data_IF_748829267074
#
_entry.id   IF_748829267074
#
_cell.length_a   1.000
_cell.length_b   1.000
_cell.length_c   1.000
_cell.angle_alpha   90.00
_cell.angle_beta   90.00
_cell.angle_gamma   90.00
#
_symmetry.space_group_name_H-M   'P 1'
#
loop_
_entity.id
_entity.type
_entity.pdbx_description
1 polymer ?
#
# COMPACT_ATOMS: atom_id res chain seq x y z
N UNK A 1 15.21 -23.20 6.52
CA UNK A 1 14.04 -22.63 6.35
C UNK A 1 13.75 -21.71 7.42
N UNK A 2 12.94 -20.61 6.43
CA UNK A 2 12.87 -18.79 6.95
C UNK A 2 12.05 -19.09 8.08
N UNK A 3 13.14 -18.08 9.06
CA UNK A 3 11.71 -17.88 10.44
C UNK A 3 10.88 -16.78 9.94
N UNK A 4 9.41 -17.08 10.66
CA UNK A 4 8.40 -15.66 10.23
C UNK A 4 8.25 -15.07 11.47
N UNK A 5 7.77 -13.91 11.08
CA UNK A 5 6.97 -13.26 11.77
C UNK A 5 5.54 -12.59 11.92
N UNK A 6 5.35 -12.03 12.64
CA UNK A 6 3.80 -11.58 12.65
C UNK A 6 3.53 -9.86 11.47
N UNK A 7 2.89 -10.13 10.34
CA UNK A 7 2.46 -8.63 9.75
C UNK A 7 0.98 -8.96 9.81
N UNK A 8 0.64 -7.63 9.67
CA UNK A 8 -0.87 -6.76 10.38
C UNK A 8 -1.23 -5.57 9.80
N UNK A 9 -2.18 -5.47 8.58
CA UNK A 9 -2.65 -4.32 7.51
C UNK A 9 -3.96 -4.40 8.26
N UNK A 10 -3.61 -2.93 8.39
CA UNK A 10 -5.54 -2.94 9.50
C UNK A 10 -5.30 -1.35 8.62
N UNK A 11 -6.99 -1.40 8.20
CA UNK A 11 -7.31 0.30 8.20
C UNK A 11 -8.59 0.76 9.16
N UNK A 12 -9.25 1.94 9.28
CA UNK A 12 -10.54 1.97 10.13
C UNK A 12 -11.75 1.00 10.12
N UNK A 13 -11.56 0.35 9.01
CA UNK A 13 -12.84 -0.31 9.02
C UNK A 13 -12.87 -2.28 9.24
N UNK A 14 -11.55 -2.33 8.87
CA UNK A 14 -11.45 -3.90 9.19
C UNK A 14 -9.62 -4.50 9.05
N UNK A 15 -9.31 -5.17 9.66
CA UNK A 15 -8.24 -6.10 9.49
C UNK A 15 -8.18 -6.40 8.12
N UNK A 16 -7.33 -6.22 7.40
CA UNK A 16 -6.90 -6.83 5.98
C UNK A 16 -6.08 -8.06 5.84
N UNK A 17 -5.04 -8.38 7.04
CA UNK A 17 -4.30 -9.08 6.78
C UNK A 17 -3.72 -9.41 8.17
N UNK A 18 -3.45 -10.50 8.85
CA UNK A 18 -2.79 -11.29 10.16
C UNK A 18 -2.39 -12.00 9.33
N UNK A 19 -0.64 -12.26 9.71
CA UNK A 19 -0.32 -13.77 9.27
C UNK A 19 0.93 -13.30 9.47
N UNK A 20 1.11 -14.80 10.13
CA UNK A 20 2.79 -15.08 9.88
C UNK A 20 3.49 -14.92 8.49
N UNK A 21 4.75 -14.34 8.33
CA UNK A 21 5.32 -14.41 6.71
C UNK A 21 6.83 -14.22 7.33
N UNK A 22 7.54 -14.22 5.68
CA UNK A 22 8.82 -14.68 5.60
C UNK A 22 9.14 -13.32 5.46
N UNK A 23 8.66 -12.56 4.93
CA UNK A 23 9.21 -10.99 4.65
C UNK A 23 8.08 -10.44 4.05
N UNK A 24 8.41 -8.92 4.06
CA UNK A 24 7.51 -8.01 3.93
C UNK A 24 8.18 -6.73 2.97
N UNK A 25 7.92 -6.11 1.78
CA UNK A 25 8.23 -5.01 1.40
C UNK A 25 7.15 -4.33 1.09
N UNK A 26 7.55 -3.34 1.82
CA UNK A 26 6.14 -1.87 1.77
C UNK A 26 6.63 -0.71 1.42
N UNK A 27 5.68 0.25 0.70
CA UNK A 27 5.97 1.69 -0.04
C UNK A 27 6.23 2.61 0.96
N UNK A 28 7.08 2.38 1.55
CA UNK A 28 7.78 3.84 2.46
C UNK A 28 7.94 5.47 1.96
N UNK A 29 7.60 6.39 2.86
CA UNK A 29 7.85 7.40 1.67
C UNK A 29 9.31 7.97 1.47
N UNK A 30 10.31 7.03 1.93
CA UNK A 30 11.72 7.30 1.23
C UNK A 30 12.16 6.33 0.47
N UNK A 31 11.28 5.56 -0.09
CA UNK A 31 11.15 4.63 -0.73
C UNK A 31 10.78 2.87 -0.53
N UNK A 32 11.00 1.94 -1.20
CA UNK A 32 10.68 0.67 -1.25
C UNK A 32 11.58 0.53 0.14
N UNK A 33 10.89 -0.61 1.74
CA UNK A 33 11.85 -1.21 2.21
C UNK A 33 11.07 -2.51 2.59
N UNK A 34 11.96 -3.21 2.76
CA UNK A 34 11.92 -4.74 3.14
C UNK A 34 12.19 -4.95 4.28
N UNK A 35 11.51 -5.89 5.16
CA UNK A 35 11.95 -6.52 6.61
C UNK A 35 12.10 -7.75 6.34
N UNK A 36 12.80 -8.27 7.38
CA UNK A 36 13.07 -9.78 7.51
C UNK A 36 13.13 -9.91 9.36
N UNK A 37 12.54 -11.24 9.81
CA UNK A 37 12.65 -10.86 11.18
C UNK A 37 14.16 -10.70 11.67
N UNK A 38 14.27 -9.83 12.75
CA UNK A 38 14.95 -9.31 13.84
C UNK A 38 15.06 -7.77 13.17
N UNK A 39 14.56 -7.53 12.01
CA UNK A 39 15.42 -6.15 11.51
C UNK A 39 14.64 -4.84 12.69
N UNK A 40 15.64 -3.92 12.91
CA UNK A 40 15.72 -3.25 13.43
C UNK A 40 14.81 -2.16 14.29
N UNK A 41 14.15 -1.71 15.13
CA UNK A 41 12.96 -0.91 15.36
C UNK A 41 13.10 0.23 14.47
N UNK A 42 11.75 0.46 13.79
CA UNK A 42 11.45 1.59 13.08
C UNK A 42 10.01 1.78 12.79
N UNK A 43 9.57 3.29 12.92
CA UNK A 43 8.09 3.62 12.64
C UNK A 43 8.20 4.55 11.27
N UNK A 44 8.20 4.70 10.07
CA UNK A 44 7.85 5.42 9.30
C UNK A 44 6.47 5.49 8.51
N UNK A 45 5.90 6.51 7.54
CA UNK A 45 5.20 6.74 6.73
C UNK A 45 5.12 5.82 5.34
N UNK A 46 4.04 5.40 5.15
CA UNK A 46 3.71 4.22 4.37
C UNK A 46 2.74 5.33 3.11
N UNK A 47 3.18 5.50 2.00
CA UNK A 47 2.18 6.24 0.52
C UNK A 47 1.82 5.36 -0.18
N UNK A 48 0.39 5.53 -0.97
CA UNK A 48 0.12 4.27 -1.71
C UNK A 48 0.92 3.78 -2.77
N UNK A 49 0.60 2.76 -2.66
CA UNK A 49 1.66 1.71 -3.64
C UNK A 49 0.92 0.58 -3.27
N UNK A 50 2.13 -0.79 -3.79
CA UNK A 50 1.74 -2.01 -3.59
C UNK A 50 3.12 -2.82 -2.04
N UNK A 51 2.15 -3.28 -1.32
CA UNK A 51 2.87 -4.24 -0.26
C UNK A 51 2.79 -5.15 -0.62
N UNK A 52 3.64 -6.25 -0.55
CA UNK A 52 3.72 -7.77 -1.02
C UNK A 52 4.71 -8.29 0.51
N UNK A 53 4.36 -9.87 0.73
CA UNK A 53 4.56 -10.75 1.58
C UNK A 53 4.79 -11.59 0.96
N UNK A 54 5.92 -12.01 1.61
CA UNK A 54 6.63 -13.48 1.29
C UNK A 54 6.03 -15.08 2.02
N UNK A 55 5.35 -15.81 1.67
CA UNK A 55 4.86 -16.88 2.33
C UNK A 55 5.05 -18.35 1.47
N UNK A 56 5.29 -19.08 1.37
CA UNK A 56 5.83 -20.48 1.03
C UNK A 56 6.44 -20.03 -0.72
N UNK A 57 7.34 -19.32 0.04
CA UNK A 57 8.08 -19.03 -1.96
C UNK A 57 7.30 -17.96 -2.91
N UNK A 58 5.85 -17.87 -2.35
CA UNK A 58 5.11 -16.71 -3.18
C UNK A 58 5.13 -15.12 -2.86
N UNK A 59 5.24 -14.40 -3.16
CA UNK A 59 4.85 -13.26 -2.81
C UNK A 59 3.10 -12.68 -3.44
N UNK A 60 2.77 -12.16 -1.73
CA UNK A 60 1.45 -12.04 -2.24
C UNK A 60 1.27 -10.49 -2.08
N UNK A 61 0.52 -9.63 -2.81
CA UNK A 61 -0.20 -8.21 -3.17
C UNK A 61 -1.15 -7.80 -2.57
N UNK A 62 -0.58 -6.66 -2.09
CA UNK A 62 -1.60 -5.93 -1.80
C UNK A 62 -1.87 -4.24 -2.15
N UNK A 63 -2.76 -3.58 -2.66
CA UNK A 63 -2.80 -2.00 -2.85
C UNK A 63 -3.04 -1.44 -1.48
N UNK A 64 -2.19 -0.48 -1.23
CA UNK A 64 -2.38 -0.09 0.46
C UNK A 64 -2.53 1.53 0.23
N UNK A 65 -3.07 2.51 0.74
CA UNK A 65 -3.28 3.94 0.81
C UNK A 65 -1.93 4.53 1.42
N UNK A 66 -2.61 5.66 2.03
CA UNK A 66 -1.54 6.22 3.24
C UNK A 66 -1.78 6.03 4.45
N UNK A 67 -0.77 5.84 5.33
CA UNK A 67 -0.85 5.32 7.08
C UNK A 67 0.69 5.61 7.23
N UNK A 68 0.95 4.92 7.97
CA UNK A 68 2.37 4.56 8.80
C UNK A 68 2.50 3.05 8.97
N UNK A 69 3.75 2.68 9.27
CA UNK A 69 3.94 1.34 9.63
C UNK A 69 5.26 1.41 10.47
N UNK A 70 4.68 0.48 11.80
CA UNK A 70 6.04 0.16 13.19
C UNK A 70 6.37 -1.14 12.78
N UNK A 71 7.46 -1.05 12.77
CA UNK A 71 8.59 -2.43 12.51
C UNK A 71 8.93 -2.53 13.59
N UNK A 72 8.97 -4.03 14.20
CA UNK A 72 9.36 -4.53 15.98
C UNK A 72 10.54 -5.74 15.06
N UNK A 73 11.12 -6.45 16.14
CA UNK A 73 12.37 -7.39 15.61
C UNK A 73 11.50 -8.64 15.30
N UNK A 74 9.95 -9.09 15.66
CA UNK A 74 9.04 -10.18 15.54
C UNK A 74 7.65 -9.47 14.79
N UNK A 75 7.66 -8.26 14.30
CA UNK A 75 6.11 -7.50 14.21
C UNK A 75 6.30 -6.45 13.47
N UNK A 76 5.45 -6.66 12.24
CA UNK A 76 5.04 -5.38 11.34
C UNK A 76 4.05 -5.00 11.45
N UNK A 77 3.73 -3.43 12.18
CA UNK A 77 1.81 -3.37 12.04
C UNK A 77 2.02 -1.91 10.95
N UNK A 78 1.05 -2.27 9.56
CA UNK A 78 0.69 -1.21 8.94
C UNK A 78 -0.69 -0.72 9.26
N UNK A 79 -0.81 0.48 9.31
CA UNK A 79 -1.98 1.08 9.35
C UNK A 79 -2.22 2.24 8.47
N UNK A 80 -3.29 2.05 7.59
CA UNK A 80 -3.23 2.49 6.29
C UNK A 80 -5.03 3.28 6.40
N UNK A 81 -5.34 4.23 5.74
CA UNK A 81 -6.54 4.57 5.30
C UNK A 81 -7.38 3.44 4.58
N UNK A 82 -6.83 3.09 3.37
CA UNK A 82 -7.36 1.90 2.56
C UNK A 82 -6.20 0.78 2.12
N UNK A 83 -6.72 -0.66 1.99
CA UNK A 83 -6.14 -1.50 1.74
C UNK A 83 -7.00 -2.50 0.64
N UNK A 84 -6.72 -3.25 -0.56
CA UNK A 84 -7.07 -4.22 -1.14
C UNK A 84 -6.47 -5.46 -1.80
N UNK A 85 -6.93 -6.41 -1.29
CA UNK A 85 -6.13 -7.64 -2.18
C UNK A 85 -7.00 -7.36 -3.43
N UNK A 86 -6.03 -8.65 -4.49
CA UNK A 86 -6.16 -8.63 -5.60
C UNK A 86 -7.86 -8.62 -5.96
N UNK A 87 -8.04 -9.93 -5.35
CA UNK A 87 -9.75 -10.32 -5.67
C UNK A 87 -10.67 -9.48 -5.13
N UNK A 88 -10.24 -8.66 -4.72
CA UNK A 88 -11.63 -7.02 -4.42
C UNK A 88 -11.23 -6.26 -5.42
N UNK A 89 -10.42 -6.40 -6.42
CA UNK A 89 -10.18 -5.33 -7.22
C UNK A 89 -11.24 -5.53 -8.69
N UNK A 90 -11.97 -4.69 -9.80
CA UNK A 90 -12.13 -5.09 -10.89
C UNK A 90 -11.56 -4.22 -11.70
N UNK A 91 -10.61 -4.24 -12.53
CA UNK A 91 -9.47 -3.31 -13.59
C UNK A 91 -10.57 -2.13 -14.47
N UNK A 92 -11.57 -3.09 -14.91
CA UNK A 92 -12.37 -1.86 -15.76
C UNK A 92 -12.90 -0.65 -14.49
N UNK A 93 -13.20 -0.91 -13.35
CA UNK A 93 -13.73 0.33 -12.51
C UNK A 93 -12.61 0.81 -12.30
N UNK A 94 -11.44 0.08 -11.88
CA UNK A 94 -10.30 0.81 -11.64
C UNK A 94 -9.96 1.79 -12.74
N UNK A 95 -9.67 1.69 -13.73
CA UNK A 95 -9.29 1.87 -15.25
C UNK A 95 -10.21 2.95 -15.21
N UNK A 96 -11.38 3.01 -15.14
CA UNK A 96 -12.49 4.28 -15.09
C UNK A 96 -11.91 4.99 -14.42
N UNK A 97 -11.78 4.82 -12.86
CA UNK A 97 -11.52 5.74 -11.77
C UNK A 97 -10.12 7.09 -12.00
N UNK A 98 -9.29 5.92 -12.42
CA UNK A 98 -7.97 6.73 -13.24
C UNK A 98 -7.84 7.46 -13.97
N UNK A 99 -8.86 7.37 -15.07
CA UNK A 99 -8.97 8.31 -16.43
C UNK A 99 -9.97 9.55 -15.40
N UNK A 100 -10.88 9.73 -14.42
CA UNK A 100 -11.57 10.63 -13.96
C UNK A 100 -10.32 11.53 -13.18
N UNK A 101 -9.57 11.00 -12.58
CA UNK A 101 -8.57 11.88 -11.42
C UNK A 101 -7.49 11.87 -12.72
N UNK A 102 -7.47 11.00 -13.68
CA UNK A 102 -6.10 12.07 -14.38
C UNK A 102 -6.93 13.44 -14.92
N UNK A 103 -8.15 13.44 -15.35
CA UNK A 103 -8.99 14.81 -15.91
C UNK A 103 -8.86 15.61 -15.32
N UNK A 104 -9.63 15.23 -13.75
CA UNK A 104 -9.38 16.25 -12.54
C UNK A 104 -7.92 16.71 -12.64
N UNK A 105 -6.81 16.17 -12.40
CA UNK A 105 -5.37 16.78 -12.42
C UNK A 105 -4.99 17.54 -13.56
N UNK A 106 -5.40 17.54 -14.73
CA UNK A 106 -5.38 18.55 -15.48
C UNK A 106 -6.11 19.60 -15.59
N UNK A 107 -6.96 20.10 -14.53
CA UNK A 107 -7.69 21.26 -14.55
C UNK A 107 -7.71 21.58 -13.42
N UNK A 108 -6.36 21.39 -12.62
CA UNK A 108 -6.74 22.16 -10.81
C UNK A 108 -5.64 22.61 -11.08
N UNK A 109 -5.49 23.61 -10.52
CA UNK A 109 -4.40 24.48 -9.91
C UNK A 109 -3.43 23.80 -8.87
N UNK A 110 -2.71 24.09 -8.76
CA UNK A 110 -1.43 23.20 -7.64
C UNK A 110 -1.22 24.69 -6.90
N UNK A 111 -1.22 25.94 -7.32
CA UNK A 111 -0.49 27.00 -7.22
C UNK A 111 -1.93 27.13 -5.85
N UNK A 112 -2.99 27.53 -6.66
CA UNK A 112 -4.55 28.12 -5.83
C UNK A 112 -5.16 27.22 -5.22
N UNK A 113 -4.45 25.73 -5.33
CA UNK A 113 -5.27 24.72 -4.13
C UNK A 113 -4.33 23.88 -4.14
N UNK A 114 -3.22 23.81 -3.15
CA UNK A 114 -2.49 22.75 -2.63
C UNK A 114 -2.99 21.92 -2.36
N UNK A 115 -3.67 21.72 -0.88
CA UNK A 115 -4.37 20.96 -0.61
C UNK A 115 -4.96 19.95 -1.44
N UNK A 116 -5.71 20.39 -2.31
CA UNK A 116 -6.50 19.91 -3.00
C UNK A 116 -5.61 18.78 -4.47
N UNK A 117 -4.50 19.26 -4.36
CA UNK A 117 -3.80 19.18 -5.27
C UNK A 117 -3.00 17.95 -4.91
N UNK A 118 -2.36 18.08 -3.48
CA UNK A 118 -1.66 16.55 -2.54
C UNK A 118 -2.73 16.00 -2.63
N UNK A 119 -4.13 16.03 -1.85
CA UNK A 119 -4.91 14.73 -2.27
C UNK A 119 -5.41 14.03 -3.11
N UNK A 120 -5.48 14.83 -4.53
CA UNK A 120 -5.59 14.06 -5.90
C UNK A 120 -4.70 13.34 -6.07
N UNK A 121 -3.21 14.04 -6.17
CA UNK A 121 -2.06 12.98 -6.35
C UNK A 121 -2.04 11.93 -5.26
N UNK A 122 -2.21 11.99 -4.44
CA UNK A 122 -2.36 10.81 -3.84
C UNK A 122 -3.84 9.86 -3.70
N UNK A 123 -4.86 10.26 -4.23
CA UNK A 123 -5.74 9.30 -5.20
C UNK A 123 -5.15 8.41 -6.16
N UNK A 124 -4.22 9.75 -7.23
CA UNK A 124 -3.74 9.25 -8.26
C UNK A 124 -2.79 7.94 -8.19
N UNK A 125 -2.38 7.57 -7.49
CA UNK A 125 -1.10 6.83 -6.47
C UNK A 125 -1.96 5.83 -6.18
N UNK A 126 -3.19 5.58 -5.59
CA UNK A 126 -3.67 4.52 -5.11
C UNK A 126 -4.34 3.77 -6.30
N UNK A 127 -5.09 4.70 -7.04
CA UNK A 127 -5.50 4.30 -8.36
C UNK A 127 -4.58 3.49 -9.22
N UNK A 128 -2.82 3.87 -9.31
CA UNK A 128 -2.19 3.68 -10.29
C UNK A 128 -2.24 1.89 -9.96
N UNK A 129 -1.62 2.05 -8.08
CA UNK A 129 -1.50 0.85 -7.61
C UNK A 129 -2.76 -0.51 -7.42
N UNK A 130 -4.31 0.44 -7.85
CA UNK A 130 -4.91 -0.71 -7.61
C UNK A 130 -4.78 -1.41 -9.31
N UNK A 131 -5.16 -0.73 -10.30
CA UNK A 131 -4.80 -1.00 -11.35
C UNK A 131 -3.19 -2.28 -11.75
N UNK A 132 -2.23 -1.83 -11.23
CA UNK A 132 -1.33 -2.62 -11.57
C UNK A 132 -1.49 -4.19 -10.94
N UNK A 133 -2.01 -3.85 -9.72
CA UNK A 133 -2.44 -5.44 -9.47
C UNK A 133 -3.84 -5.77 -10.05
N UNK A 134 -4.88 -5.16 -10.17
CA UNK A 134 -5.86 -5.87 -11.33
C UNK A 134 -5.46 -6.24 -12.37
N UNK A 135 -4.50 -5.77 -13.18
CA UNK A 135 -4.60 -5.73 -14.32
C UNK A 135 -2.84 -7.37 -14.38
N UNK A 136 -2.53 -7.76 -13.23
CA UNK A 136 -2.02 -8.78 -13.03
C UNK A 136 0.03 -8.34 -13.33
N UNK A 137 -0.03 -7.19 -13.25
CA UNK A 137 1.42 -6.24 -13.67
C UNK A 137 2.16 -6.12 -12.38
#
# INVERSE_FOLDING_TARGET
MSEKFKVEVVTPTRVVLDKEVEEVIAPGIMGEFGVLIGHTPMLTFVKPGVLSYLENDKFIKFAVGEGFCEVLADRVSVLVDEAYAVEELDAVAVSSELQGLEQQLVAIDATADPEGYRKLTSKLKMARAKLSLASGS
#
